data_IF_065548050073
#
_entry.id   IF_065548050073
#
_cell.length_a   1.000
_cell.length_b   1.000
_cell.length_c   1.000
_cell.angle_alpha   90.00
_cell.angle_beta   90.00
_cell.angle_gamma   90.00
#
_symmetry.space_group_name_H-M   'P 1'
#
loop_
_entity.id
_entity.type
_entity.pdbx_description
1 polymer ?
#
# COMPACT_ATOMS: atom_id res chain seq x y z
N UNK A 1 63.53 -54.85 32.05
CA UNK A 1 62.48 -53.72 33.13
C UNK A 1 62.41 -53.07 32.82
N UNK A 2 61.36 -52.29 33.55
CA UNK A 2 61.17 -50.69 33.46
C UNK A 2 60.46 -50.71 31.96
N UNK A 3 58.89 -50.60 32.15
CA UNK A 3 57.67 -50.32 32.70
C UNK A 3 57.23 -48.58 32.21
N UNK A 4 55.91 -48.78 30.90
CA UNK A 4 54.83 -47.79 31.50
C UNK A 4 55.71 -46.15 31.03
N UNK A 5 54.93 -46.14 29.65
CA UNK A 5 53.46 -45.19 29.60
C UNK A 5 52.78 -45.06 28.87
N UNK A 6 51.46 -45.86 28.96
CA UNK A 6 50.15 -45.13 27.67
C UNK A 6 49.78 -44.00 28.05
N UNK A 7 49.93 -43.23 27.49
CA UNK A 7 49.19 -41.47 27.09
C UNK A 7 47.74 -41.95 26.55
N UNK A 8 47.06 -42.52 26.73
CA UNK A 8 45.49 -42.43 26.92
C UNK A 8 44.88 -41.53 25.59
N UNK A 9 44.28 -41.40 24.96
CA UNK A 9 43.32 -40.41 24.00
C UNK A 9 42.58 -40.03 25.02
N UNK A 10 42.24 -38.99 25.16
CA UNK A 10 41.97 -37.41 25.97
C UNK A 10 41.35 -36.27 25.14
N UNK A 11 40.32 -35.88 24.73
CA UNK A 11 39.35 -36.53 24.77
C UNK A 11 38.38 -35.21 23.67
N UNK A 12 37.25 -36.43 22.94
CA UNK A 12 36.08 -35.66 22.02
C UNK A 12 35.91 -34.52 23.10
N UNK A 13 35.06 -33.21 23.01
CA UNK A 13 34.03 -32.75 23.41
C UNK A 13 34.46 -30.95 23.70
N UNK A 14 34.34 -30.44 22.38
CA UNK A 14 34.59 -29.09 21.73
C UNK A 14 33.45 -29.34 20.76
N UNK A 15 32.36 -30.14 20.63
CA UNK A 15 31.72 -29.77 19.54
C UNK A 15 30.33 -29.76 20.33
N UNK A 16 28.97 -29.01 19.91
CA UNK A 16 27.59 -28.28 20.01
C UNK A 16 27.28 -28.13 21.20
N UNK A 17 27.98 -27.28 21.56
CA UNK A 17 27.19 -26.42 22.86
C UNK A 17 26.44 -25.14 23.01
N UNK A 18 25.90 -24.62 21.53
CA UNK A 18 25.42 -23.53 20.69
C UNK A 18 23.83 -23.60 20.59
N UNK A 19 23.62 -24.61 20.61
CA UNK A 19 21.88 -24.64 20.26
C UNK A 19 20.90 -23.97 20.80
N UNK A 20 21.16 -24.15 22.35
CA UNK A 20 19.96 -23.68 23.46
C UNK A 20 20.02 -21.82 23.20
N UNK A 21 21.25 -21.30 23.30
CA UNK A 21 21.09 -20.19 23.35
C UNK A 21 20.52 -19.05 22.19
N UNK A 22 20.54 -19.95 21.14
CA UNK A 22 20.25 -19.41 19.74
C UNK A 22 18.36 -19.59 19.43
N UNK A 23 17.89 -21.08 20.31
CA UNK A 23 16.54 -21.36 20.26
C UNK A 23 15.85 -20.58 21.27
N UNK A 24 15.99 -19.80 22.36
CA UNK A 24 15.74 -19.20 23.62
C UNK A 24 15.55 -18.04 22.83
N UNK A 25 16.77 -17.22 22.25
CA UNK A 25 16.36 -16.05 21.85
C UNK A 25 15.23 -15.99 20.63
N UNK A 26 15.19 -16.94 19.60
CA UNK A 26 14.50 -17.16 18.82
C UNK A 26 13.01 -17.15 19.27
N UNK A 27 12.83 -17.74 20.37
CA UNK A 27 11.57 -18.01 20.69
C UNK A 27 11.06 -16.89 22.23
N UNK A 28 12.30 -15.89 22.03
CA UNK A 28 11.53 -14.54 22.29
C UNK A 28 11.25 -13.31 21.72
N UNK A 29 12.21 -13.62 20.54
CA UNK A 29 11.58 -12.78 19.54
C UNK A 29 10.29 -13.00 18.98
N UNK A 30 10.04 -14.39 19.11
CA UNK A 30 8.58 -14.62 18.33
C UNK A 30 7.53 -13.96 19.22
N UNK A 31 7.99 -14.32 20.46
CA UNK A 31 6.82 -13.69 21.49
C UNK A 31 6.77 -12.41 22.08
N UNK A 32 7.94 -11.38 21.19
CA UNK A 32 7.67 -10.06 21.04
C UNK A 32 7.13 -9.63 20.05
N UNK A 33 7.20 -10.03 18.97
CA UNK A 33 6.36 -9.75 17.60
C UNK A 33 4.44 -10.53 18.03
N UNK A 34 4.17 -11.45 18.51
CA UNK A 34 3.01 -11.97 19.09
C UNK A 34 2.53 -10.46 19.71
N UNK A 35 2.87 -10.24 21.07
CA UNK A 35 3.02 -8.93 22.17
C UNK A 35 2.51 -7.86 21.05
N UNK A 36 3.49 -7.67 20.33
CA UNK A 36 3.24 -6.49 18.97
C UNK A 36 2.10 -6.08 18.62
N UNK A 37 1.53 -7.74 17.79
CA UNK A 37 0.68 -7.77 16.95
C UNK A 37 -0.76 -7.16 17.90
N UNK A 38 -0.78 -8.24 18.91
CA UNK A 38 -1.56 -7.76 20.15
C UNK A 38 -1.54 -6.14 20.45
N UNK A 39 -0.74 -5.32 20.37
CA UNK A 39 -0.86 -4.37 20.98
C UNK A 39 -1.29 -3.04 19.46
N UNK A 40 -0.70 -3.71 18.74
CA UNK A 40 -1.33 -3.22 17.23
C UNK A 40 -2.69 -2.89 16.69
N UNK A 41 -3.47 -4.29 17.20
CA UNK A 41 -4.52 -4.31 17.50
C UNK A 41 -5.32 -3.69 18.14
N UNK A 42 -4.86 -3.31 19.64
CA UNK A 42 -5.50 -2.44 20.70
C UNK A 42 -5.52 -0.82 19.92
N UNK A 43 -5.26 -0.74 18.75
CA UNK A 43 -4.08 0.31 18.72
C UNK A 43 -3.10 1.39 19.42
N UNK A 44 -2.51 0.52 19.79
CA UNK A 44 -1.52 0.85 20.78
C UNK A 44 0.16 0.59 19.88
N UNK A 45 -0.57 1.63 18.85
CA UNK A 45 0.89 1.47 17.74
C UNK A 45 2.36 1.87 18.56
N UNK A 46 2.32 2.95 19.68
CA UNK A 46 3.38 3.20 19.50
C UNK A 46 4.75 1.98 20.90
N UNK A 47 3.58 1.56 21.27
CA UNK A 47 3.75 -0.10 21.94
C UNK A 47 4.42 -0.87 21.25
N UNK A 48 3.56 -1.34 20.59
CA UNK A 48 4.05 -2.12 19.25
C UNK A 48 5.32 -2.12 19.02
N UNK A 49 5.71 -0.70 18.36
CA UNK A 49 6.58 -0.57 17.56
C UNK A 49 7.87 -0.39 18.69
N UNK A 50 7.29 0.02 20.07
CA UNK A 50 8.47 -0.32 20.87
C UNK A 50 9.24 -1.95 21.40
N UNK A 51 8.56 -2.49 20.82
CA UNK A 51 8.74 -4.00 20.65
C UNK A 51 9.59 -4.93 20.02
N UNK A 52 9.50 -3.68 18.81
CA UNK A 52 10.32 -4.61 17.65
C UNK A 52 11.54 -3.77 17.26
N UNK A 53 11.91 -5.17 16.72
CA UNK A 53 13.54 -4.73 15.81
C UNK A 53 13.79 -4.05 14.64
N UNK A 54 14.25 -2.74 14.84
CA UNK A 54 13.75 -1.71 13.73
C UNK A 54 15.16 -2.79 12.51
N UNK A 55 15.67 -3.69 12.72
CA UNK A 55 16.78 -4.15 12.15
C UNK A 55 16.32 -5.43 11.60
N UNK A 56 14.70 -6.19 11.97
CA UNK A 56 14.56 -7.23 11.47
C UNK A 56 14.73 -7.35 10.15
N UNK A 57 14.69 -8.35 9.77
CA UNK A 57 14.75 -8.81 8.30
C UNK A 57 13.39 -9.90 7.87
N UNK A 58 12.79 -10.04 8.77
CA UNK A 58 11.49 -10.75 8.18
C UNK A 58 10.23 -10.10 8.08
N UNK A 59 9.66 -9.64 6.58
CA UNK A 59 8.80 -9.22 5.77
C UNK A 59 7.87 -8.77 6.76
N UNK A 60 7.07 -9.75 7.59
CA UNK A 60 5.91 -9.74 8.75
C UNK A 60 6.53 -8.76 9.21
N UNK A 61 7.23 -9.07 10.58
CA UNK A 61 7.59 -7.81 11.40
C UNK A 61 8.11 -6.20 10.48
N UNK A 62 8.38 -6.73 9.71
CA UNK A 62 9.37 -5.05 9.23
C UNK A 62 8.18 -4.28 8.30
N UNK A 63 6.95 -5.17 8.27
CA UNK A 63 5.51 -5.08 6.86
C UNK A 63 4.54 -4.01 8.71
N UNK A 64 4.43 -4.59 9.76
CA UNK A 64 4.02 -4.65 11.11
C UNK A 64 4.89 -2.95 11.42
N UNK A 65 5.88 -2.59 11.21
CA UNK A 65 6.57 -1.47 11.97
C UNK A 65 6.19 -0.70 10.79
N UNK A 66 6.03 -0.84 9.51
CA UNK A 66 5.65 0.13 8.39
C UNK A 66 4.06 0.43 8.56
N UNK A 67 3.16 -0.40 9.62
CA UNK A 67 2.24 0.22 9.84
C UNK A 67 1.50 0.61 11.12
N UNK A 68 2.50 0.42 12.02
CA UNK A 68 2.56 0.96 12.93
C UNK A 68 3.03 3.00 12.79
N UNK A 69 3.83 2.57 11.71
CA UNK A 69 4.39 4.03 11.38
C UNK A 69 2.83 4.74 10.45
N UNK A 70 2.54 4.28 10.11
CA UNK A 70 1.56 4.91 9.22
C UNK A 70 -0.08 5.11 10.08
N UNK A 71 -0.22 4.33 10.77
CA UNK A 71 -1.03 4.28 11.72
C UNK A 71 -0.60 5.39 13.34
N UNK A 72 0.35 6.09 13.51
CA UNK A 72 0.79 7.25 14.08
C UNK A 72 1.28 8.35 13.14
N UNK A 73 0.97 8.09 11.89
CA UNK A 73 0.93 9.36 10.96
C UNK A 73 2.10 9.76 10.37
N UNK A 74 3.23 8.70 10.44
CA UNK A 74 4.70 9.09 10.02
C UNK A 74 4.49 7.97 8.56
N UNK A 75 4.08 9.16 7.80
CA UNK A 75 3.71 8.11 6.34
C UNK A 75 5.44 8.03 5.84
N UNK A 76 6.27 8.71 6.24
CA UNK A 76 7.29 9.08 5.63
C UNK A 76 8.07 7.91 5.84
N UNK A 77 8.62 7.31 7.19
CA UNK A 77 8.61 6.07 7.72
C UNK A 77 8.23 5.34 7.28
N UNK A 78 6.46 4.89 7.46
CA UNK A 78 6.05 3.62 6.77
C UNK A 78 6.26 3.47 5.78
N UNK A 79 6.28 4.50 4.83
CA UNK A 79 7.22 4.03 3.04
C UNK A 79 8.11 3.55 3.14
N UNK A 80 9.12 3.89 4.31
CA UNK A 80 10.20 3.61 4.23
C UNK A 80 10.48 1.61 4.19
N UNK A 81 9.73 1.65 5.55
CA UNK A 81 10.08 -0.24 6.32
C UNK A 81 9.17 -0.84 4.99
N UNK A 82 7.65 -0.46 4.79
CA UNK A 82 6.53 -0.81 3.68
C UNK A 82 7.62 -1.44 2.17
N UNK A 83 8.65 -0.76 1.93
CA UNK A 83 9.42 -0.93 0.68
C UNK A 83 10.72 -1.84 0.98
N UNK A 84 10.95 -1.94 2.47
CA UNK A 84 11.79 -3.20 3.02
C UNK A 84 11.04 -4.42 3.15
N UNK A 85 9.44 -4.53 3.89
CA UNK A 85 9.06 -5.44 3.34
C UNK A 85 9.05 -5.95 1.79
N UNK A 86 8.23 -5.24 1.15
CA UNK A 86 8.30 -5.71 -0.65
C UNK A 86 9.61 -6.03 -1.27
N UNK A 87 10.54 -5.51 -0.91
CA UNK A 87 12.07 -6.09 -1.23
C UNK A 87 12.58 -7.33 -0.62
N UNK A 88 11.63 -7.64 0.48
CA UNK A 88 11.94 -9.39 1.01
C UNK A 88 10.55 -10.00 0.57
N UNK A 89 9.75 -9.75 0.39
CA UNK A 89 8.61 -10.47 -0.60
C UNK A 89 7.75 -9.98 -1.36
N UNK A 90 8.36 -9.98 -2.42
CA UNK A 90 7.66 -8.98 -3.57
C UNK A 90 6.49 -9.57 -4.23
N UNK A 91 5.88 -10.44 -3.77
CA UNK A 91 4.65 -11.04 -4.52
C UNK A 91 3.50 -11.03 -3.69
N UNK A 92 3.70 -10.70 -2.39
CA UNK A 92 2.56 -10.39 -1.07
C UNK A 92 1.97 -8.74 -1.56
N UNK A 93 0.89 -9.27 -1.92
CA UNK A 93 -0.55 -7.93 -2.40
C UNK A 93 -0.82 -7.12 -1.24
N UNK A 94 -0.99 -6.93 -0.04
CA UNK A 94 -1.09 -6.56 1.28
C UNK A 94 -0.04 -5.41 1.43
N UNK A 95 1.25 -6.09 0.94
CA UNK A 95 2.23 -4.78 1.44
C UNK A 95 2.45 -3.70 0.15
N UNK A 96 2.12 -4.11 -0.76
CA UNK A 96 1.83 -2.87 -1.61
C UNK A 96 0.23 -2.21 -2.24
N UNK A 97 -0.71 -2.85 -1.23
CA UNK A 97 -1.67 -1.54 -0.66
C UNK A 97 -1.32 -1.15 0.63
N UNK A 98 -0.72 -1.44 1.50
CA UNK A 98 -0.56 -0.48 2.83
C UNK A 98 0.60 0.33 2.16
N UNK A 99 1.75 0.20 1.25
CA UNK A 99 2.39 1.65 0.64
C UNK A 99 1.36 2.00 -0.35
N UNK A 100 0.51 1.62 -1.35
CA UNK A 100 -0.35 2.63 -1.85
C UNK A 100 -1.23 3.66 -0.73
N UNK A 101 -1.64 3.19 0.32
CA UNK A 101 -2.17 3.80 1.17
C UNK A 101 -1.44 5.60 1.89
N UNK A 102 0.00 4.69 2.15
CA UNK A 102 1.19 5.36 2.73
C UNK A 102 1.42 6.33 1.91
N UNK A 103 1.67 6.48 -0.05
CA UNK A 103 1.79 7.17 -1.18
C UNK A 103 0.73 8.38 -0.85
N UNK A 104 -0.79 7.94 -1.00
CA UNK A 104 -1.96 8.73 -0.63
C UNK A 104 -1.75 9.54 0.53
N UNK A 105 -2.05 9.32 1.86
CA UNK A 105 -1.61 9.85 2.93
C UNK A 105 -0.45 11.27 3.02
N UNK A 106 0.36 10.74 2.15
CA UNK A 106 1.61 11.76 1.73
C UNK A 106 1.41 12.56 1.13
N UNK A 107 0.11 12.18 -0.07
CA UNK A 107 0.16 13.22 -1.50
C UNK A 107 -0.83 14.11 -0.48
N UNK A 108 -2.02 14.33 0.10
CA UNK A 108 -2.70 14.86 0.81
C UNK A 108 -2.09 15.97 1.71
N UNK A 109 -0.73 15.39 2.13
CA UNK A 109 -0.05 16.15 2.87
C UNK A 109 1.03 17.24 2.23
N UNK A 110 1.50 16.95 1.08
CA UNK A 110 1.76 17.16 0.62
C UNK A 110 1.97 18.31 -0.60
N UNK A 111 3.03 19.05 -1.28
CA UNK A 111 2.67 20.85 -2.21
C UNK A 111 2.13 19.82 -3.34
N UNK A 112 1.21 20.71 -4.02
CA UNK A 112 0.39 19.77 -5.15
C UNK A 112 1.26 19.66 -6.22
N UNK A 113 2.70 20.13 -6.48
CA UNK A 113 3.91 19.28 -7.60
C UNK A 113 3.81 17.86 -6.90
N UNK A 114 4.57 17.49 -5.64
CA UNK A 114 4.55 16.60 -4.99
C UNK A 114 3.17 15.94 -4.86
N UNK A 115 2.56 15.96 -4.63
CA UNK A 115 1.05 15.71 -4.46
C UNK A 115 0.53 14.73 -5.68
N UNK A 116 0.80 15.12 -7.21
CA UNK A 116 0.69 14.57 -7.91
C UNK A 116 1.68 13.47 -8.07
N UNK A 117 2.87 13.53 -7.85
CA UNK A 117 3.52 12.39 -8.18
C UNK A 117 3.52 11.36 -7.27
N UNK A 118 3.28 12.05 -6.24
CA UNK A 118 2.80 10.76 -4.77
C UNK A 118 1.39 9.98 -5.39
N UNK A 119 0.41 10.58 -5.48
CA UNK A 119 -1.12 10.17 -6.02
C UNK A 119 -0.72 9.14 -7.51
N UNK A 120 0.04 9.81 -7.74
CA UNK A 120 0.83 8.47 -9.38
C UNK A 120 0.99 7.14 -8.74
N UNK A 121 2.37 7.75 -7.60
CA UNK A 121 2.90 6.08 -7.16
C UNK A 121 1.32 5.36 -6.13
N UNK A 122 1.08 6.08 -5.25
CA UNK A 122 -0.31 5.44 -5.03
C UNK A 122 -1.32 4.38 -5.53
N UNK A 123 -1.49 5.26 -7.27
CA UNK A 123 -2.01 4.63 -8.11
C UNK A 123 -1.46 2.91 -8.35
N UNK A 124 -0.29 3.28 -8.72
CA UNK A 124 0.80 2.43 -9.15
C UNK A 124 1.27 0.98 -8.07
N UNK A 125 0.96 1.08 -6.96
CA UNK A 125 1.01 0.24 -5.73
C UNK A 125 -0.16 -0.46 -5.81
N UNK A 126 -1.78 -0.22 -5.76
CA UNK A 126 -2.75 -0.49 -5.96
C UNK A 126 -3.02 -1.45 -6.72
N UNK A 127 -2.77 -1.09 -8.04
CA UNK A 127 -2.74 -1.42 -9.30
C UNK A 127 -1.99 -3.17 -9.47
N UNK A 128 -0.59 -2.77 -8.72
CA UNK A 128 -0.29 -3.61 -8.16
C UNK A 128 -0.50 -4.77 -7.26
N UNK A 129 -0.72 -4.28 -6.10
CA UNK A 129 -1.60 -5.31 -5.28
C UNK A 129 -2.58 -6.10 -5.63
N UNK A 130 -3.51 -5.45 -6.33
CA UNK A 130 -4.43 -6.23 -7.31
C UNK A 130 -4.14 -7.32 -8.22
N UNK A 131 -3.26 -6.82 -8.88
CA UNK A 131 -2.66 -7.61 -10.22
C UNK A 131 -1.93 -8.90 -9.36
N UNK A 132 -1.21 -8.60 -8.10
CA UNK A 132 -0.89 -9.33 -7.30
C UNK A 132 -1.77 -11.08 -7.04
N UNK A 133 -3.08 -9.99 -5.67
CA UNK A 133 -4.12 -10.92 -5.57
C UNK A 133 -5.36 -9.82 -6.22
N UNK A 134 -5.90 -10.85 -7.20
CA UNK A 134 -7.32 -10.39 -7.82
C UNK A 134 -8.30 -10.16 -6.58
N UNK A 135 -8.01 -11.44 -5.67
CA UNK A 135 -9.33 -11.34 -4.92
C UNK A 135 -8.90 -10.39 -3.29
N UNK A 136 -7.74 -9.70 -3.51
CA UNK A 136 -7.64 -9.37 -2.29
C UNK A 136 -8.76 -7.69 -2.09
N UNK A 137 -9.55 -8.07 -1.14
CA UNK A 137 -10.38 -6.89 -1.37
C UNK A 137 -10.48 -5.63 -0.66
N UNK A 138 -9.38 -5.14 0.35
CA UNK A 138 -8.77 -4.16 0.00
C UNK A 138 -7.96 -3.37 -0.50
N UNK A 139 -7.42 -3.98 -1.48
CA UNK A 139 -6.70 -3.38 -2.59
C UNK A 139 -8.00 -3.28 -3.05
N UNK A 140 -8.88 -3.89 -3.56
CA UNK A 140 -9.45 -3.74 -4.51
C UNK A 140 -10.64 -3.03 -4.29
N UNK A 141 -10.70 -2.12 -2.87
CA UNK A 141 -11.42 -1.33 -2.86
C UNK A 141 -10.66 0.20 -2.69
N UNK A 142 -9.03 0.38 -2.22
CA UNK A 142 -8.45 1.19 -2.73
C UNK A 142 -8.02 1.34 -3.40
N UNK A 143 -8.09 0.85 -4.70
CA UNK A 143 -7.75 1.28 -6.06
C UNK A 143 -9.54 2.04 -6.21
N UNK A 144 -10.14 1.36 -6.63
CA UNK A 144 -11.97 1.85 -6.80
C UNK A 144 -11.40 3.05 -5.95
N UNK A 145 -11.49 3.53 -5.04
CA UNK A 145 -11.54 5.04 -4.12
C UNK A 145 -10.90 5.87 -4.63
N UNK A 146 -9.47 5.42 -5.16
CA UNK A 146 -8.74 6.24 -5.22
C UNK A 146 -8.76 6.70 -7.21
N UNK A 147 -9.57 5.89 -8.05
CA UNK A 147 -9.83 6.41 -9.40
C UNK A 147 -11.36 6.85 -9.11
N UNK A 148 -12.35 7.06 -8.11
CA UNK A 148 -13.20 7.71 -7.28
C UNK A 148 -13.07 8.92 -7.03
N UNK A 149 -11.76 9.30 -5.85
CA UNK A 149 -11.53 10.46 -5.81
C UNK A 149 -10.58 11.38 -6.79
N UNK A 150 -9.56 11.04 -7.91
CA UNK A 150 -8.68 10.93 -8.49
C UNK A 150 -9.58 12.27 -9.66
N UNK A 151 -9.96 13.48 -9.76
CA UNK A 151 -11.03 14.44 -10.33
C UNK A 151 -10.41 14.76 -11.42
N UNK A 152 -8.55 14.68 -11.40
CA UNK A 152 -7.86 15.50 -12.54
C UNK A 152 -8.11 14.27 -13.54
N UNK A 153 -8.50 13.31 -13.84
CA UNK A 153 -8.63 11.82 -15.03
C UNK A 153 -10.39 11.66 -15.57
N UNK A 154 -10.83 12.94 -15.29
CA UNK A 154 -12.12 12.76 -15.65
C UNK A 154 -12.37 12.09 -16.99
N UNK A 155 -13.57 11.50 -16.72
CA UNK A 155 -14.45 10.39 -17.33
C UNK A 155 -13.89 8.65 -17.75
N UNK A 156 -12.94 8.71 -18.01
CA UNK A 156 -11.73 7.74 -18.34
C UNK A 156 -11.58 6.85 -16.48
N UNK A 157 -11.14 8.19 -14.99
CA UNK A 157 -11.44 7.89 -13.63
C UNK A 157 -12.46 6.69 -13.67
N UNK A 158 -13.80 7.30 -13.94
CA UNK A 158 -14.86 6.54 -13.56
C UNK A 158 -15.39 5.38 -14.21
N UNK A 159 -14.76 5.39 -15.56
CA UNK A 159 -14.87 3.74 -16.08
C UNK A 159 -13.94 3.13 -15.88
N UNK A 160 -12.83 3.61 -15.14
CA UNK A 160 -11.42 2.37 -14.53
C UNK A 160 -12.63 2.25 -13.16
N UNK A 161 -12.64 3.30 -12.64
CA UNK A 161 -14.00 2.69 -11.22
C UNK A 161 -14.68 1.73 -11.45
N UNK A 162 -15.63 1.93 -12.89
CA UNK A 162 -16.46 0.71 -12.92
C UNK A 162 -16.36 -0.45 -13.43
N UNK A 163 -15.00 -0.52 -14.23
CA UNK A 163 -13.97 -1.77 -14.45
C UNK A 163 -13.70 -2.51 -12.98
N UNK A 164 -13.15 -1.78 -11.65
CA UNK A 164 -13.03 -1.99 -10.49
C UNK A 164 -13.76 -2.48 -9.72
N UNK A 165 -15.40 -1.75 -10.09
CA UNK A 165 -16.49 -2.40 -9.28
C UNK A 165 -16.84 -3.65 -9.64
N UNK A 166 -17.03 -3.85 -11.27
CA UNK A 166 -17.25 -5.35 -11.29
C UNK A 166 -16.22 -6.40 -10.73
N UNK A 167 -15.23 -6.26 -10.83
CA UNK A 167 -14.15 -7.10 -10.12
C UNK A 167 -14.34 -7.06 -8.58
N UNK A 168 -14.98 -5.93 -7.61
CA UNK A 168 -15.44 -6.41 -6.47
C UNK A 168 -16.83 -6.79 -6.27
N UNK A 169 -17.77 -6.98 -7.54
CA UNK A 169 -19.36 -7.44 -7.23
C UNK A 169 -18.48 -9.37 -7.70
N UNK A 170 -17.43 -9.52 -8.02
CA UNK A 170 -17.02 -11.31 -8.18
C UNK A 170 -16.72 -11.24 -6.52
N UNK A 171 -16.02 -10.39 -5.72
CA UNK A 171 -15.54 -10.67 -4.14
C UNK A 171 -16.56 -10.73 -3.15
N UNK A 172 -17.39 -9.81 -3.57
CA UNK A 172 -18.71 -9.11 -2.63
C UNK A 172 -19.54 -8.49 -3.04
N UNK A 173 -20.81 -8.59 -3.58
CA UNK A 173 -21.87 -8.08 -4.30
C UNK A 173 -22.41 -7.08 -3.46
N UNK A 174 -22.34 -7.33 -2.49
CA UNK A 174 -22.99 -6.34 -1.53
C UNK A 174 -22.33 -4.90 -1.16
N UNK A 175 -20.86 -5.11 -1.11
CA UNK A 175 -19.78 -4.02 -1.39
C UNK A 175 -20.42 -3.57 -2.85
N UNK A 176 -19.74 -4.02 -3.34
CA UNK A 176 -19.98 -3.07 -5.02
C UNK A 176 -21.04 -2.65 -5.14
N UNK A 177 -22.36 -3.29 -4.41
CA UNK A 177 -23.39 -2.22 -5.14
C UNK A 177 -23.71 -1.30 -4.05
N UNK A 178 -22.85 -0.98 -2.68
CA UNK A 178 -23.07 0.05 -2.86
C UNK A 178 -21.78 1.02 -3.45
N UNK A 179 -20.70 0.56 -3.79
CA UNK A 179 -19.65 1.74 -4.67
C UNK A 179 -20.18 1.89 -6.10
N UNK A 180 -21.15 1.28 -6.48
CA UNK A 180 -21.91 1.40 -7.98
C UNK A 180 -22.60 2.86 -7.97
N UNK A 181 -23.41 2.44 -6.75
CA UNK A 181 -24.33 3.57 -6.30
C UNK A 181 -23.70 4.65 -6.11
N UNK A 182 -22.80 4.99 -5.36
CA UNK A 182 -21.56 6.28 -5.30
C UNK A 182 -20.93 6.81 -6.18
N UNK A 183 -20.48 5.85 -7.23
CA UNK A 183 -20.28 5.84 -8.83
C UNK A 183 -20.87 6.36 -9.58
N UNK A 184 -22.17 6.29 -9.92
CA UNK A 184 -23.15 6.80 -10.02
C UNK A 184 -23.77 8.07 -9.89
N UNK A 185 -23.70 8.58 -8.75
CA UNK A 185 -23.99 9.67 -8.15
C UNK A 185 -22.66 10.52 -8.58
N UNK A 186 -21.23 10.30 -8.74
CA UNK A 186 -20.55 11.11 -9.30
C UNK A 186 -20.50 11.05 -10.39
N UNK A 187 -20.59 10.43 -11.57
CA UNK A 187 -21.16 10.84 -12.81
C UNK A 187 -22.50 11.47 -13.28
N UNK A 188 -23.64 11.62 -12.80
CA UNK A 188 -24.50 12.31 -12.91
C UNK A 188 -24.47 13.93 -13.24
N UNK A 189 -23.75 14.87 -12.36
CA UNK A 189 -23.25 16.04 -12.03
C UNK A 189 -22.58 16.16 -13.61
N UNK A 190 -21.40 15.41 -13.69
CA UNK A 190 -20.61 15.35 -15.32
C UNK A 190 -21.24 15.26 -16.72
N UNK A 191 -21.92 14.68 -16.80
CA UNK A 191 -22.75 14.06 -17.61
C UNK A 191 -23.45 15.47 -18.05
N UNK A 192 -24.49 16.15 -17.38
CA UNK A 192 -24.72 17.31 -17.12
C UNK A 192 -23.62 18.66 -17.74
N UNK A 193 -22.69 18.65 -16.97
CA UNK A 193 -22.23 20.18 -17.33
C UNK A 193 -21.02 19.10 -18.78
N UNK A 194 -20.80 18.29 -19.37
CA UNK A 194 -20.70 18.04 -20.15
C UNK A 194 -21.66 18.76 -21.50
N UNK A 195 -22.53 17.74 -21.48
CA UNK A 195 -23.46 18.57 -22.11
C UNK A 195 -23.79 19.77 -22.22
N UNK A 196 -23.72 20.85 -21.40
CA UNK A 196 -23.75 22.25 -21.11
C UNK A 196 -22.49 22.67 -21.93
N UNK A 197 -21.35 22.14 -21.40
CA UNK A 197 -20.28 22.43 -22.36
C UNK A 197 -19.96 22.18 -23.78
N UNK A 198 -20.87 21.63 -24.07
CA UNK A 198 -20.68 20.95 -25.68
C UNK A 198 -21.80 21.99 -26.38
N UNK A 199 -22.92 22.43 -25.53
CA UNK A 199 -24.00 23.46 -26.30
C UNK A 199 -23.14 24.82 -26.01
N UNK A 200 -22.32 25.10 -25.14
CA UNK A 200 -21.47 26.45 -24.92
C UNK A 200 -20.33 26.39 -25.98
N UNK A 201 -19.92 25.69 -26.70
CA UNK A 201 -18.63 26.00 -27.59
C UNK A 201 -19.24 27.07 -28.50
N UNK A 202 -18.87 28.57 -28.18
CA UNK A 202 -18.26 29.53 -28.76
C UNK A 202 -17.23 29.54 -29.69
N UNK A 203 -17.88 30.58 -30.50
CA UNK A 203 -17.05 30.26 -32.00
C UNK A 203 -15.44 30.08 -31.81
N UNK A 204 -15.06 29.58 -32.66
CA UNK A 204 -13.96 28.93 -32.72
C UNK A 204 -13.14 30.46 -32.90
N UNK A 205 -11.41 30.07 -32.77
CA UNK A 205 -10.45 31.22 -33.40
C UNK A 205 -10.70 31.78 -35.15
N UNK A 206 -11.13 30.19 -35.80
CA UNK A 206 -10.98 30.30 -36.81
C UNK A 206 -12.62 31.50 -37.21
N UNK A 207 -13.67 31.46 -36.69
CA UNK A 207 -14.72 31.86 -37.06
C UNK A 207 -14.61 33.42 -36.42
N UNK A 208 -13.41 33.64 -35.45
CA UNK A 208 -13.57 35.23 -35.27
C UNK A 208 -12.74 35.94 -36.57
N UNK A 209 -12.21 34.96 -37.26
CA UNK A 209 -10.99 35.57 -37.98
C UNK A 209 -11.92 36.16 -39.58
N UNK A 210 -13.29 35.56 -39.50
CA UNK A 210 -14.39 36.10 -40.57
C UNK A 210 -15.08 36.78 -40.31
N UNK A 211 -15.04 37.31 -39.13
CA UNK A 211 -15.98 38.69 -38.48
C UNK A 211 -15.28 39.74 -38.87
N UNK A 212 -14.03 39.55 -38.85
CA UNK A 212 -13.20 40.99 -39.11
C UNK A 212 -13.20 41.50 -40.14
N UNK A 213 -13.67 40.60 -41.35
CA UNK A 213 -13.33 40.33 -42.78
C UNK A 213 -14.59 41.32 -43.26
N UNK A 214 -15.99 41.23 -42.73
CA UNK A 214 -17.19 41.86 -42.80
C UNK A 214 -17.68 43.02 -42.22
N UNK A 215 -16.22 43.62 -41.71
CA UNK A 215 -16.52 45.38 -41.23
C UNK A 215 -15.73 46.10 -41.84
N UNK A 216 -15.69 45.55 -43.33
CA UNK A 216 -14.63 47.20 -44.29
C UNK A 216 -15.73 47.67 -45.56
#
# INVERSE_FOLDING_TARGET
>A
MFRKAFVTIAGCMFSTLIPAFAAENQAQLASEVRQAENFYGQARYGYSLSLLDKHARDPSTVFLIGRDYYMLGDFKRANIYLKKAIAAAPETSEYFDWLGRAYARRAETSNPLSAVILSKKARQAFERAVQLNPKNSEAVSDLFDYYLESPRLLGRSYERAGNVAERMSAINRDEASFEEWRLAGKRQPLQTGEQAAGKSSGPTPKDLGALVRSVR
#
